data_IF_255815290582
#
_entry.id   IF_255815290582
#
_cell.length_a   1.000
_cell.length_b   1.000
_cell.length_c   1.000
_cell.angle_alpha   90.00
_cell.angle_beta   90.00
_cell.angle_gamma   90.00
#
_symmetry.space_group_name_H-M   'P 1'
#
loop_
_entity.id
_entity.type
_entity.pdbx_description
1 polymer ?
#
# COMPACT_ATOMS: atom_id res chain seq x y z
N UNK A 1 2.72 -8.10 41.64
CA UNK A 1 1.61 -8.96 41.81
C UNK A 1 1.22 -9.97 40.66
N UNK A 2 1.84 -11.09 40.03
CA UNK A 2 1.33 -11.92 39.60
C UNK A 2 0.24 -11.83 38.69
N UNK A 3 1.02 -11.07 37.35
CA UNK A 3 0.47 -11.52 35.63
C UNK A 3 0.80 -12.55 35.34
N UNK A 4 0.50 -13.91 35.88
CA UNK A 4 0.48 -15.62 35.28
C UNK A 4 -0.12 -15.73 34.00
N UNK A 5 -0.23 -14.17 33.20
CA UNK A 5 -1.15 -14.83 32.25
C UNK A 5 -0.39 -15.80 31.19
N UNK A 6 -1.44 -16.84 30.83
CA UNK A 6 -1.14 -18.34 30.08
C UNK A 6 -0.61 -18.18 28.73
N UNK A 7 0.58 -18.64 28.88
CA UNK A 7 1.19 -18.47 27.22
C UNK A 7 0.52 -19.18 25.99
N UNK A 8 -0.49 -19.43 26.33
CA UNK A 8 -1.50 -19.86 25.36
C UNK A 8 -2.79 -19.19 25.05
N UNK A 9 -2.73 -18.06 25.56
CA UNK A 9 -4.00 -16.92 25.77
C UNK A 9 -3.07 -15.63 25.24
N UNK A 10 -1.72 -15.62 25.58
CA UNK A 10 -0.90 -14.62 24.64
C UNK A 10 -1.14 -14.43 23.12
N UNK A 11 -0.78 -15.89 23.17
CA UNK A 11 -0.82 -16.07 21.30
C UNK A 11 -2.35 -15.78 21.01
N UNK A 12 -3.63 -15.98 21.07
CA UNK A 12 -4.89 -15.79 20.58
C UNK A 12 -5.31 -14.27 20.59
N UNK A 13 -4.10 -14.07 21.72
CA UNK A 13 -4.70 -12.24 21.81
C UNK A 13 -3.44 -11.37 21.09
N UNK A 14 -2.64 -12.07 20.48
CA UNK A 14 -1.93 -11.68 19.05
C UNK A 14 -2.50 -12.16 18.13
N UNK A 15 -2.70 -13.35 17.39
CA UNK A 15 -3.56 -13.58 16.42
C UNK A 15 -4.82 -12.94 16.26
N UNK A 16 -5.69 -12.49 17.37
CA UNK A 16 -7.18 -12.08 17.34
C UNK A 16 -6.26 -10.34 16.85
N UNK A 17 -5.72 -9.93 17.40
CA UNK A 17 -4.95 -7.86 17.06
C UNK A 17 -4.27 -8.80 15.49
N UNK A 18 -3.53 -9.44 15.15
CA UNK A 18 -2.73 -9.71 13.99
C UNK A 18 -3.64 -9.61 12.69
N UNK A 19 -4.75 -10.15 12.69
CA UNK A 19 -6.17 -10.33 12.05
C UNK A 19 -6.49 -9.09 11.54
N UNK A 20 -7.89 -8.52 12.75
CA UNK A 20 -7.84 -7.07 13.30
C UNK A 20 -6.66 -5.89 12.16
N UNK A 21 -5.24 -6.14 12.33
CA UNK A 21 -4.79 -5.02 11.70
C UNK A 21 -4.39 -5.24 10.43
N UNK A 22 -4.63 -6.45 10.02
CA UNK A 22 -5.20 -7.08 8.30
C UNK A 22 -6.22 -6.51 7.91
N UNK A 23 -7.47 -6.01 8.82
CA UNK A 23 -8.64 -5.84 8.23
C UNK A 23 -8.48 -4.41 8.06
N UNK A 24 -7.84 -3.98 9.09
CA UNK A 24 -7.41 -2.38 9.08
C UNK A 24 -6.55 -1.90 7.57
N UNK A 25 -5.76 -2.51 7.23
CA UNK A 25 -4.86 -2.18 6.21
C UNK A 25 -6.20 -2.15 4.87
N UNK A 26 -6.62 -3.29 4.77
CA UNK A 26 -7.75 -3.25 3.70
C UNK A 26 -8.45 -2.29 3.71
N UNK A 27 -9.26 -2.29 4.48
CA UNK A 27 -10.35 -0.71 4.64
C UNK A 27 -9.91 0.54 4.46
N UNK A 28 -8.73 0.88 4.94
CA UNK A 28 -7.98 1.67 4.85
C UNK A 28 -7.50 2.08 3.11
N UNK A 29 -7.40 1.38 2.65
CA UNK A 29 -6.95 1.45 1.05
C UNK A 29 -8.27 0.91 0.43
N UNK A 30 -9.07 0.63 0.11
CA UNK A 30 -10.48 0.52 -0.10
C UNK A 30 -10.65 1.94 -0.12
N UNK A 31 -10.95 2.55 0.88
CA UNK A 31 -11.51 3.94 1.12
C UNK A 31 -11.24 4.62 0.68
N UNK A 32 -9.51 4.85 0.50
CA UNK A 32 -8.14 5.52 -0.31
C UNK A 32 -9.05 5.62 -1.63
N UNK A 33 -8.77 4.54 -2.31
CA UNK A 33 -9.57 4.70 -3.55
C UNK A 33 -11.02 5.12 -3.91
N UNK A 34 -12.06 4.88 -2.97
CA UNK A 34 -13.06 5.03 -3.09
C UNK A 34 -12.87 6.87 -3.19
N UNK A 35 -12.09 7.51 -2.09
CA UNK A 35 -11.81 8.48 -2.25
C UNK A 35 -11.04 9.33 -3.08
N UNK A 36 -10.04 8.69 -4.00
CA UNK A 36 -9.51 9.13 -5.22
C UNK A 36 -10.27 8.63 -6.69
N UNK A 37 -11.28 8.27 -6.38
CA UNK A 37 -12.62 8.50 -7.44
C UNK A 37 -13.21 9.22 -7.35
N UNK A 38 -13.62 10.16 -6.35
CA UNK A 38 -13.95 11.41 -6.23
C UNK A 38 -13.65 12.26 -6.37
N UNK A 39 -12.38 12.59 -6.91
CA UNK A 39 -11.09 13.30 -6.90
C UNK A 39 -10.81 13.98 -5.39
N UNK A 40 -10.94 13.59 -4.14
CA UNK A 40 -10.45 14.22 -2.94
C UNK A 40 -9.44 13.32 -2.96
N UNK A 41 -8.45 13.65 -3.67
CA UNK A 41 -7.12 13.36 -3.57
C UNK A 41 -5.90 13.51 -2.12
N UNK A 42 -6.02 14.32 -1.61
CA UNK A 42 -5.04 14.92 -0.15
C UNK A 42 -6.11 13.60 0.57
N UNK A 43 -7.40 13.47 0.71
CA UNK A 43 -7.81 12.33 2.07
C UNK A 43 -7.50 11.10 1.38
N UNK A 44 -7.34 10.90 0.26
CA UNK A 44 -7.08 9.87 -0.50
C UNK A 44 -5.89 9.56 0.13
N UNK A 45 -4.77 9.89 0.47
CA UNK A 45 -3.54 10.19 0.31
C UNK A 45 -3.31 9.82 1.44
N UNK A 46 -4.32 10.67 2.27
CA UNK A 46 -3.89 10.40 4.05
C UNK A 46 -4.45 9.23 4.43
N UNK A 47 -5.38 8.16 3.74
CA UNK A 47 -5.52 7.17 3.92
C UNK A 47 -4.80 5.99 3.71
N UNK A 48 -4.26 5.93 2.46
CA UNK A 48 -3.40 5.08 1.67
C UNK A 48 -2.01 5.14 2.38
N UNK A 49 -1.30 6.26 3.09
CA UNK A 49 -0.38 6.50 3.30
C UNK A 49 -0.13 6.02 4.80
N UNK A 50 -1.22 6.14 5.44
CA UNK A 50 -1.34 5.13 6.98
C UNK A 50 -1.56 3.82 6.52
N UNK A 51 -2.39 3.09 5.18
CA UNK A 51 -2.11 1.77 5.31
C UNK A 51 -1.07 1.07 4.80
N UNK A 52 -0.33 1.72 3.94
CA UNK A 52 1.21 1.43 3.41
C UNK A 52 1.78 1.41 4.74
N UNK A 53 1.93 2.70 5.67
CA UNK A 53 2.58 2.76 7.08
C UNK A 53 2.53 1.14 8.22
N UNK A 54 0.71 0.76 7.97
CA UNK A 54 0.50 -0.04 8.66
C UNK A 54 1.12 -1.40 8.06
N UNK A 55 0.83 -1.70 7.08
CA UNK A 55 0.80 -2.92 5.79
C UNK A 55 2.31 -3.34 6.31
N UNK A 56 3.39 -2.05 6.35
CA UNK A 56 5.20 -2.41 6.55
C UNK A 56 4.83 -2.87 7.53
N UNK A 57 4.49 -2.49 8.57
CA UNK A 57 4.58 -2.76 10.43
C UNK A 57 4.60 -4.10 10.23
N UNK A 58 3.02 -4.32 9.53
CA UNK A 58 2.50 -5.79 10.39
C UNK A 58 3.04 -6.71 8.79
N UNK A 59 3.78 -6.77 8.29
CA UNK A 59 4.82 -7.48 7.16
C UNK A 59 2.97 -8.04 6.36
N UNK A 60 2.36 -7.62 6.02
CA UNK A 60 0.73 -7.66 5.07
C UNK A 60 1.55 -8.17 4.27
N UNK A 61 0.61 -9.61 3.63
CA UNK A 61 0.45 -10.28 2.34
C UNK A 61 0.25 -9.69 1.09
N UNK A 62 -0.45 -8.48 1.14
CA UNK A 62 -0.65 -7.19 0.65
C UNK A 62 0.17 -6.17 0.11
N UNK A 63 0.94 -5.77 0.81
CA UNK A 63 1.75 -4.34 0.82
C UNK A 63 1.90 -4.06 -0.34
N UNK A 64 2.65 -5.01 -1.05
CA UNK A 64 2.60 -3.92 -2.89
C UNK A 64 1.42 -3.53 -3.87
N UNK A 65 0.17 -4.03 -2.95
CA UNK A 65 -1.41 -3.70 -3.56
C UNK A 65 -1.19 -1.92 -2.73
N UNK A 66 -1.16 -1.92 -1.52
CA UNK A 66 -1.33 -0.87 -1.34
C UNK A 66 -0.11 0.23 -1.83
N UNK A 67 1.24 0.04 -1.90
CA UNK A 67 1.92 1.07 -2.56
C UNK A 67 1.43 0.98 -3.73
N UNK A 68 1.03 0.13 -4.85
CA UNK A 68 0.47 0.26 -5.92
C UNK A 68 -0.45 1.32 -5.97
N UNK A 69 -1.51 1.37 -4.90
CA UNK A 69 -2.47 2.36 -5.00
C UNK A 69 -2.18 3.51 -4.28
N UNK A 70 -1.16 4.00 -3.74
CA UNK A 70 -0.14 5.56 -3.34
C UNK A 70 0.17 5.94 -4.21
N UNK A 71 0.89 4.97 -4.88
CA UNK A 71 1.37 5.10 -5.82
C UNK A 71 0.71 5.89 -7.43
N UNK A 72 -0.41 4.94 -7.41
CA UNK A 72 -1.78 6.00 -7.90
C UNK A 72 -1.99 7.27 -7.76
N UNK A 73 -2.52 7.33 -6.36
CA UNK A 73 -2.83 8.16 -5.75
C UNK A 73 -2.33 9.91 -5.78
N UNK A 74 -0.68 9.66 -5.83
CA UNK A 74 0.10 10.13 -5.77
C UNK A 74 0.27 10.99 -7.65
N UNK A 75 -0.02 9.58 -8.65
CA UNK A 75 -0.14 10.44 -9.91
C UNK A 75 -1.27 11.35 -9.96
N UNK A 76 -2.34 11.15 -9.67
CA UNK A 76 -3.42 11.99 -9.62
C UNK A 76 -3.56 13.57 -8.86
N UNK A 77 -2.04 13.39 -7.95
CA UNK A 77 -1.98 14.59 -7.40
C UNK A 77 -0.93 15.11 -7.80
N UNK A 78 -0.51 14.43 -9.16
CA UNK A 78 0.67 15.00 -9.91
C UNK A 78 2.06 15.15 -9.38
N UNK A 79 2.64 14.14 -8.22
CA UNK A 79 3.43 14.08 -8.10
C UNK A 79 4.63 12.23 -8.15
N UNK A 80 4.88 12.88 -9.85
CA UNK A 80 5.58 12.36 -10.34
C UNK A 80 6.73 11.63 -10.00
N UNK A 81 7.30 12.37 -9.15
CA UNK A 81 8.38 12.27 -8.70
C UNK A 81 8.35 11.16 -7.63
N UNK A 82 7.52 11.34 -6.32
CA UNK A 82 7.22 10.24 -5.55
C UNK A 82 6.59 8.82 -6.10
N UNK A 83 5.96 9.33 -6.69
CA UNK A 83 5.26 8.03 -7.32
C UNK A 83 5.99 7.29 -8.39
N UNK A 84 6.89 7.50 -8.91
CA UNK A 84 7.82 6.68 -9.69
C UNK A 84 8.27 6.09 -8.24
N UNK A 85 8.99 6.64 -7.01
CA UNK A 85 9.36 5.88 -6.00
C UNK A 85 8.90 4.72 -5.48
N UNK A 86 7.48 5.19 -4.83
CA UNK A 86 6.71 4.20 -4.43
C UNK A 86 5.98 3.20 -5.40
N UNK A 87 5.98 3.16 -6.69
CA UNK A 87 5.92 2.17 -7.91
C UNK A 87 6.85 1.01 -7.88
N UNK A 88 8.22 1.79 -7.89
CA UNK A 88 9.74 0.60 -7.92
C UNK A 88 9.58 0.13 -6.51
N UNK A 89 9.33 0.47 -5.60
CA UNK A 89 9.27 -0.06 -4.21
C UNK A 89 8.31 -1.52 -4.74
N UNK A 90 6.93 -0.74 -4.80
CA UNK A 90 5.84 -1.96 -4.98
C UNK A 90 6.18 -3.28 -6.08
N UNK A 91 7.09 -2.38 -6.78
CA UNK A 91 7.45 -3.72 -7.61
C UNK A 91 8.46 -4.48 -7.57
N UNK A 92 9.32 -4.04 -6.72
CA UNK A 92 10.35 -5.29 -5.80
C UNK A 92 9.78 -6.02 -5.10
N UNK A 93 8.71 -5.59 -4.23
CA UNK A 93 7.78 -6.10 -3.60
C UNK A 93 7.15 -7.59 -3.84
N UNK A 94 6.31 -6.91 -5.14
CA UNK A 94 5.40 -7.85 -6.31
C UNK A 94 6.08 -8.84 -6.60
N UNK A 95 7.72 -8.70 -7.43
CA UNK A 95 8.50 -9.56 -7.86
C UNK A 95 8.83 -10.34 -6.84
N UNK A 96 9.34 -10.25 -5.45
CA UNK A 96 9.30 -11.44 -4.47
C UNK A 96 8.21 -12.22 -4.11
N UNK A 97 6.67 -11.74 -4.19
CA UNK A 97 5.95 -12.40 -3.94
C UNK A 97 5.56 -13.20 -5.20
N UNK A 98 5.86 -13.30 -6.13
CA UNK A 98 5.97 -13.86 -7.52
C UNK A 98 4.49 -13.19 -8.41
N UNK A 99 4.03 -12.42 -7.91
CA UNK A 99 2.40 -11.69 -8.52
C UNK A 99 2.69 -11.49 -10.03
N UNK A 100 3.16 -11.68 -10.92
CA UNK A 100 2.77 -11.29 -12.25
C UNK A 100 1.87 -10.16 -12.38
N UNK A 101 0.66 -10.83 -12.30
CA UNK A 101 -0.21 -9.04 -12.45
C UNK A 101 0.04 -8.03 -12.33
N UNK A 102 0.33 -8.36 -10.94
CA UNK A 102 1.01 -6.57 -10.21
C UNK A 102 2.40 -6.02 -10.90
N UNK A 103 2.98 -6.95 -11.14
CA UNK A 103 4.42 -6.50 -12.10
C UNK A 103 4.06 -6.06 -13.19
N UNK A 104 3.34 -6.65 -13.79
CA UNK A 104 3.03 -6.03 -15.31
C UNK A 104 2.47 -4.86 -15.22
N UNK A 105 1.91 -4.71 -14.39
CA UNK A 105 0.49 -3.23 -14.47
C UNK A 105 1.51 -2.04 -14.00
N UNK A 106 2.41 -2.37 -12.45
CA UNK A 106 3.08 -1.33 -12.19
C UNK A 106 4.35 -0.74 -13.06
N UNK A 107 4.61 -2.04 -14.56
CA UNK A 107 5.67 -1.80 -15.21
C UNK A 107 5.16 -1.41 -16.30
N UNK A 108 3.74 -1.40 -16.63
CA UNK A 108 3.08 -0.35 -16.99
C UNK A 108 2.99 1.38 -17.55
N UNK A 109 2.74 1.46 -15.94
CA UNK A 109 2.66 2.61 -14.86
C UNK A 109 3.65 3.71 -15.03
N UNK A 110 4.66 2.92 -14.76
CA UNK A 110 6.55 3.13 -15.08
C UNK A 110 7.13 3.27 -16.57
N UNK A 111 6.15 3.14 -16.86
CA UNK A 111 6.70 2.73 -18.66
C UNK A 111 6.14 4.48 -19.20
N UNK A 112 4.54 4.65 -18.87
CA UNK A 112 4.03 5.80 -19.14
C UNK A 112 4.47 7.14 -18.40
N UNK A 113 5.10 6.89 -17.69
CA UNK A 113 5.63 7.89 -16.33
C UNK A 113 7.28 8.46 -17.02
N UNK A 114 7.51 7.06 -17.75
CA UNK A 114 9.03 7.78 -18.75
C UNK A 114 8.88 8.64 -19.48
N UNK A 115 7.72 7.93 -20.55
CA UNK A 115 7.37 8.79 -21.48
C UNK A 115 6.99 10.57 -21.11
N UNK A 116 5.79 10.54 -20.18
CA UNK A 116 5.34 12.08 -19.78
C UNK A 116 6.75 12.93 -19.88
N UNK A 117 8.22 12.39 -19.06
CA UNK A 117 9.27 12.84 -18.81
C UNK A 117 9.65 13.82 -19.88
N UNK A 118 9.76 12.94 -20.99
CA UNK A 118 10.49 13.17 -22.75
C UNK A 118 9.50 14.05 -23.09
N UNK A 119 8.16 14.26 -22.82
CA UNK A 119 7.33 15.14 -23.72
C UNK A 119 7.14 16.56 -23.18
N UNK A 120 7.77 16.85 -21.50
CA UNK A 120 7.58 18.21 -21.59
C UNK A 120 9.27 18.91 -21.61
N UNK A 121 10.55 18.69 -22.81
CA UNK A 121 11.32 19.31 -23.05
C UNK A 121 11.08 20.17 -24.56
#
# INVERSE_FOLDING_TARGET
>A
MWCSCCPRLHRSCSEGFFSVLVQTVVLMNDLATVLDAQGHYDEAYSYVKRAAELAKETQHPEEHMVLNNLAAILMHKEDFLQAKQVYKEALEQAQQKGDVASVQHIQEELAELAKRRKGSK
#
